data_IF_525838288818
#
_entry.id   IF_525838288818
#
_cell.length_a   1.000
_cell.length_b   1.000
_cell.length_c   1.000
_cell.angle_alpha   90.00
_cell.angle_beta   90.00
_cell.angle_gamma   90.00
#
_symmetry.space_group_name_H-M   'P 1'
#
loop_
_entity.id
_entity.type
_entity.pdbx_description
1 polymer ?
#
# COMPACT_ATOMS: atom_id res chain seq x y z
N UNK A 1 3.34 15.14 -17.21
CA UNK A 1 3.85 14.07 -18.34
C UNK A 1 4.86 13.21 -18.08
N UNK A 2 4.09 11.58 -18.17
CA UNK A 2 4.76 10.72 -17.91
C UNK A 2 5.78 10.31 -18.61
N UNK A 3 7.21 10.24 -18.26
CA UNK A 3 8.18 9.94 -19.09
C UNK A 3 8.19 8.29 -18.92
N UNK A 4 7.97 7.97 -20.47
CA UNK A 4 7.96 6.59 -20.73
C UNK A 4 8.91 5.94 -21.73
N UNK A 5 10.24 5.06 -21.14
CA UNK A 5 10.81 4.80 -22.31
C UNK A 5 10.73 3.98 -23.23
N UNK A 6 9.65 2.95 -23.20
CA UNK A 6 9.29 1.45 -23.62
C UNK A 6 8.09 1.80 -24.47
N UNK A 7 8.54 1.56 -25.87
CA UNK A 7 7.28 1.62 -26.86
C UNK A 7 6.90 0.13 -27.22
N UNK A 8 7.31 -0.55 -25.93
CA UNK A 8 6.43 -2.17 -25.90
C UNK A 8 5.55 -2.14 -25.62
N UNK A 9 4.11 -2.30 -26.18
CA UNK A 9 2.64 -2.54 -26.06
C UNK A 9 2.35 -2.43 -24.54
N UNK A 10 2.16 -1.41 -23.90
CA UNK A 10 1.90 -0.91 -22.48
C UNK A 10 0.35 -1.67 -22.73
N UNK A 11 0.23 -2.49 -22.10
CA UNK A 11 -0.88 -3.43 -21.58
C UNK A 11 -1.61 -2.68 -20.85
N UNK A 12 -3.09 -2.05 -20.58
CA UNK A 12 -3.65 -1.39 -19.49
C UNK A 12 -3.96 -2.06 -18.55
N UNK A 13 -4.20 -1.72 -17.67
CA UNK A 13 -3.90 -2.62 -16.42
C UNK A 13 -5.82 -2.81 -16.60
N UNK A 14 -6.22 -3.79 -16.25
CA UNK A 14 -7.80 -4.33 -16.48
C UNK A 14 -7.89 -5.39 -15.25
N UNK A 15 -8.90 -4.83 -14.13
CA UNK A 15 -9.06 -5.90 -13.01
C UNK A 15 -9.56 -6.82 -13.45
N UNK A 16 -8.91 -8.21 -12.62
CA UNK A 16 -9.04 -9.74 -13.21
C UNK A 16 -8.74 -10.21 -14.22
N UNK A 17 -7.83 -9.48 -15.47
CA UNK A 17 -7.17 -9.69 -16.30
C UNK A 17 -5.87 -9.43 -16.15
N UNK A 18 -5.46 -8.39 -16.50
CA UNK A 18 -3.79 -7.97 -16.60
C UNK A 18 -3.75 -7.46 -14.87
N UNK A 19 -4.25 -7.18 -14.05
CA UNK A 19 -3.74 -6.87 -13.05
C UNK A 19 -4.44 -7.25 -11.62
N UNK A 20 -4.40 -7.55 -10.61
CA UNK A 20 -4.98 -8.01 -9.58
C UNK A 20 -4.81 -7.38 -8.21
N UNK A 21 -6.28 -6.76 -7.52
CA UNK A 21 -6.15 -6.23 -6.55
C UNK A 21 -6.51 -6.78 -5.46
N UNK A 22 -5.74 -7.33 -4.36
CA UNK A 22 -6.48 -8.04 -3.04
C UNK A 22 -6.26 -7.28 -1.64
N UNK A 23 -7.75 -7.32 -1.01
CA UNK A 23 -8.02 -6.65 0.15
C UNK A 23 -7.97 -7.67 1.20
N UNK A 24 -7.54 -7.28 2.46
CA UNK A 24 -7.94 -8.00 3.25
C UNK A 24 -7.89 -6.84 4.97
N UNK A 25 -8.45 -7.52 5.91
CA UNK A 25 -8.71 -6.83 6.76
C UNK A 25 -8.09 -7.43 8.57
N UNK A 26 -7.27 -6.73 9.12
CA UNK A 26 -6.94 -6.70 10.71
C UNK A 26 -7.75 -5.83 11.38
N UNK A 27 -8.42 -6.93 12.24
CA UNK A 27 -9.99 -5.98 12.98
C UNK A 27 -9.51 -6.55 14.74
N UNK A 28 -9.27 -6.22 15.47
CA UNK A 28 -9.09 -6.25 16.70
C UNK A 28 -10.54 -6.02 18.13
N UNK A 29 -10.88 -6.58 18.88
CA UNK A 29 -11.87 -6.40 19.63
C UNK A 29 -11.48 -5.72 20.57
N UNK A 30 -12.47 -4.84 21.97
CA UNK A 30 -12.00 -4.40 22.68
C UNK A 30 -10.89 -5.50 23.38
N UNK A 31 -10.88 -6.50 23.69
CA UNK A 31 -9.93 -7.60 24.57
C UNK A 31 -8.51 -8.09 23.77
N UNK A 32 -8.72 -6.92 22.50
CA UNK A 32 -7.37 -7.34 21.84
C UNK A 32 -7.29 -8.88 21.59
N UNK A 33 -8.49 -9.28 20.69
CA UNK A 33 -8.79 -10.19 19.92
C UNK A 33 -8.46 -10.36 18.54
N UNK A 34 -8.41 -11.23 17.64
CA UNK A 34 -8.28 -11.09 16.10
C UNK A 34 -9.55 -11.23 15.52
N UNK A 35 -10.24 -11.01 14.89
CA UNK A 35 -11.14 -11.61 13.78
C UNK A 35 -10.54 -12.77 12.57
N UNK A 36 -11.00 -13.87 13.03
CA UNK A 36 -10.19 -14.56 12.12
C UNK A 36 -11.04 -15.54 10.97
N UNK A 37 -10.97 -16.11 10.19
CA UNK A 37 -12.59 -16.69 9.05
C UNK A 37 -11.78 -18.24 9.17
N UNK A 38 -12.62 -19.14 9.26
CA UNK A 38 -12.25 -20.59 9.10
C UNK A 38 -12.78 -20.59 7.56
N UNK A 39 -11.51 -21.19 6.35
CA UNK A 39 -11.52 -21.45 5.39
C UNK A 39 -12.69 -22.37 4.74
N UNK A 40 -13.61 -22.46 3.55
CA UNK A 40 -14.41 -23.32 3.04
C UNK A 40 -13.86 -24.11 1.84
N UNK A 41 -12.71 -23.60 1.34
CA UNK A 41 -12.40 -23.87 -0.62
C UNK A 41 -11.57 -24.73 0.04
N UNK A 42 -12.05 -25.86 -0.91
CA UNK A 42 -11.35 -27.40 -0.69
C UNK A 42 -9.49 -26.96 -0.58
N UNK A 43 -9.06 -25.83 -1.44
CA UNK A 43 -7.12 -26.11 -1.16
C UNK A 43 -6.55 -25.70 -0.22
N UNK A 44 -7.65 -24.68 1.14
CA UNK A 44 -7.27 -24.44 2.44
C UNK A 44 -8.30 -24.47 3.21
N UNK A 45 -9.30 -25.74 3.08
CA UNK A 45 -10.63 -25.95 3.69
C UNK A 45 -9.50 -26.07 5.27
N UNK A 46 -10.78 -25.88 6.20
CA UNK A 46 -9.85 -25.78 7.89
C UNK A 46 -8.81 -24.73 8.18
N UNK A 47 -8.17 -24.13 7.11
CA UNK A 47 -7.50 -23.21 7.43
C UNK A 47 -7.95 -21.69 7.96
N UNK A 48 -6.81 -21.01 9.06
CA UNK A 48 -7.53 -19.64 9.36
C UNK A 48 -6.48 -18.57 8.73
N UNK A 49 -7.37 -17.72 8.27
CA UNK A 49 -7.28 -16.60 7.93
C UNK A 49 -7.29 -15.26 8.19
N UNK A 50 -7.23 -14.19 7.76
CA UNK A 50 -7.78 -12.59 7.61
C UNK A 50 -8.93 -12.70 6.64
N UNK A 51 -10.20 -12.10 7.22
CA UNK A 51 -11.13 -11.72 6.39
C UNK A 51 -10.48 -11.27 4.76
N UNK A 52 -10.49 -11.81 3.41
CA UNK A 52 -9.61 -11.58 2.60
C UNK A 52 -9.98 -11.91 1.33
N UNK A 53 -9.91 -11.15 0.07
CA UNK A 53 -10.12 -11.92 -1.14
C UNK A 53 -9.77 -10.39 -2.22
N UNK A 54 -10.49 -10.71 -3.25
CA UNK A 54 -10.35 -9.84 -4.58
C UNK A 54 -11.09 -8.65 -4.67
N UNK A 55 -10.87 -7.64 -5.23
CA UNK A 55 -11.52 -6.71 -5.98
C UNK A 55 -12.03 -7.16 -6.80
N UNK A 56 -13.21 -6.70 -7.56
CA UNK A 56 -14.10 -7.06 -8.69
C UNK A 56 -13.95 -5.92 -9.15
N UNK A 57 -14.46 -6.23 -10.83
CA UNK A 57 -14.74 -4.84 -12.04
C UNK A 57 -15.51 -4.19 -10.97
N UNK A 58 -15.59 -3.06 -11.77
CA UNK A 58 -16.89 -1.86 -10.80
C UNK A 58 -16.55 -1.43 -9.06
N UNK A 59 -15.80 -1.91 -8.52
CA UNK A 59 -15.59 -1.78 -7.35
C UNK A 59 -14.31 -1.13 -6.89
N UNK A 60 -14.90 -0.42 -5.56
CA UNK A 60 -13.27 0.52 -5.13
C UNK A 60 -12.62 -0.15 -4.35
N UNK A 61 -11.32 -0.49 -3.66
CA UNK A 61 -11.03 -1.01 -2.81
C UNK A 61 -11.06 -1.39 -1.68
N UNK A 62 -12.32 0.04 -1.21
CA UNK A 62 -12.78 0.35 0.11
C UNK A 62 -13.86 -0.62 0.09
N UNK A 63 -14.45 -0.82 -0.76
CA UNK A 63 -15.98 -1.47 -0.69
C UNK A 63 -15.86 -2.74 -0.88
N UNK A 64 -14.66 -3.10 -1.76
CA UNK A 64 -14.03 -4.49 -2.00
C UNK A 64 -13.84 -5.41 -0.48
N UNK A 65 -13.12 -4.67 0.87
CA UNK A 65 -12.66 -4.65 1.88
C UNK A 65 -14.06 -5.14 2.68
N UNK A 66 -14.90 -3.96 2.67
CA UNK A 66 -16.31 -4.48 3.43
C UNK A 66 -17.13 -5.38 3.14
N UNK A 67 -17.23 -5.75 1.72
CA UNK A 67 -17.99 -6.61 0.89
C UNK A 67 -17.32 -8.22 1.48
N UNK A 68 -15.99 -8.54 1.45
CA UNK A 68 -15.29 -9.74 2.01
C UNK A 68 -15.23 -9.80 3.22
N UNK A 69 -15.05 -8.74 4.57
CA UNK A 69 -15.62 -8.81 5.62
C UNK A 69 -16.89 -9.13 5.81
N UNK A 70 -17.77 -8.68 5.41
CA UNK A 70 -19.23 -9.27 5.62
C UNK A 70 -19.79 -11.05 4.97
N UNK A 71 -19.16 -11.04 3.72
CA UNK A 71 -19.13 -12.47 3.13
C UNK A 71 -18.95 -12.96 3.94
N UNK A 72 -17.24 -12.96 4.18
CA UNK A 72 -16.55 -14.19 5.31
C UNK A 72 -17.03 -14.19 6.84
N UNK A 73 -17.52 -13.25 7.47
CA UNK A 73 -17.28 -13.23 8.72
C UNK A 73 -18.61 -12.77 9.30
N UNK A 74 -19.77 -12.12 8.39
CA UNK A 74 -21.11 -11.78 8.94
C UNK A 74 -21.19 -10.23 9.51
N UNK A 75 -19.72 -10.14 9.84
CA UNK A 75 -19.39 -8.41 10.49
C UNK A 75 -19.73 -6.92 9.03
N UNK A 76 -20.44 -6.25 9.28
CA UNK A 76 -20.26 -4.63 9.01
C UNK A 76 -19.24 -3.61 9.25
N UNK A 77 -18.14 -3.77 8.82
CA UNK A 77 -16.70 -2.99 8.67
C UNK A 77 -16.57 -1.52 8.36
N UNK A 78 -16.29 -0.61 9.01
CA UNK A 78 -15.65 0.67 8.90
C UNK A 78 -14.32 0.97 8.70
N UNK A 79 -13.72 0.84 7.77
CA UNK A 79 -12.16 0.83 7.49
C UNK A 79 -11.57 2.07 8.29
N UNK A 80 -10.53 1.68 9.33
CA UNK A 80 -10.27 2.69 9.77
C UNK A 80 -8.30 3.47 9.45
N UNK A 81 -8.25 2.41 8.74
CA UNK A 81 -6.82 3.08 7.93
C UNK A 81 -6.10 1.42 6.71
N UNK A 82 -5.37 2.49 6.07
CA UNK A 82 -4.84 1.41 5.01
C UNK A 82 -3.51 1.34 5.82
N UNK A 83 -2.74 -0.23 5.90
CA UNK A 83 -1.88 -0.28 6.80
C UNK A 83 -0.60 -0.32 5.82
N UNK A 84 -1.01 -1.64 4.94
CA UNK A 84 0.29 -1.78 4.36
C UNK A 84 -0.34 -1.97 2.76
N UNK A 85 0.32 -1.65 2.07
CA UNK A 85 0.65 -2.32 0.68
C UNK A 85 1.62 -3.25 0.34
N UNK A 86 1.15 -4.50 -0.28
CA UNK A 86 2.65 -5.48 -0.88
C UNK A 86 1.76 -5.32 -2.42
N UNK A 87 3.42 -5.52 -2.44
CA UNK A 87 3.55 -5.66 -4.46
C UNK A 87 3.96 -7.13 -4.64
N UNK A 88 3.55 -7.65 -5.62
CA UNK A 88 4.23 -8.70 -6.65
C UNK A 88 4.37 -8.29 -7.93
N UNK A 89 5.55 -7.78 -8.13
CA UNK A 89 5.38 -7.29 -9.12
C UNK A 89 4.55 -5.50 -9.31
N UNK A 90 4.59 -4.99 -10.83
CA UNK A 90 3.57 -4.00 -10.94
C UNK A 90 1.92 -4.36 -11.24
N UNK A 91 1.52 -5.77 -11.58
CA UNK A 91 0.51 -6.44 -11.51
C UNK A 91 -0.36 -7.28 -10.65
N UNK A 92 0.31 -7.03 -9.47
CA UNK A 92 -0.76 -7.90 -8.48
C UNK A 92 -0.21 -6.85 -6.75
N UNK A 93 -1.55 -6.36 -6.19
CA UNK A 93 -0.89 -5.44 -5.07
C UNK A 93 -2.15 -6.21 -4.17
N UNK A 94 -1.81 -5.93 -2.71
CA UNK A 94 -2.88 -6.25 -1.69
C UNK A 94 -2.84 -4.87 -0.66
N UNK A 95 -3.79 -4.71 -0.50
CA UNK A 95 -3.77 -3.44 0.66
C UNK A 95 -4.48 -4.48 2.03
N UNK A 96 -3.87 -4.22 2.88
CA UNK A 96 -4.49 -4.70 4.25
C UNK A 96 -5.19 -2.81 4.93
N UNK A 97 -6.77 -3.18 5.09
CA UNK A 97 -6.83 -2.03 6.66
C UNK A 97 -6.66 -2.59 7.67
N UNK A 98 -6.77 -1.25 8.64
CA UNK A 98 -7.70 -1.84 9.86
C UNK A 98 -8.93 -1.38 10.02
N UNK A 99 -9.98 -1.70 10.43
CA UNK A 99 -11.46 -1.23 10.46
C UNK A 99 -11.80 -1.74 12.17
N UNK A 100 -12.98 -0.68 12.32
CA UNK A 100 -13.82 -1.06 13.46
C UNK A 100 -15.19 -1.91 13.29
N UNK A 101 -15.64 -2.68 13.31
CA UNK A 101 -17.41 -3.76 13.67
C UNK A 101 -17.99 -2.20 13.59
N UNK A 102 -18.78 -2.11 12.73
CA UNK A 102 -20.42 -1.25 12.99
C UNK A 102 -21.62 -1.86 12.80
N UNK A 103 -21.66 -3.42 12.74
CA UNK A 103 -22.52 -3.85 12.41
C UNK A 103 -22.94 -5.44 12.27
N UNK A 104 -23.71 -5.61 11.79
CA UNK A 104 -23.40 -7.22 11.61
C UNK A 104 -23.75 -8.41 12.51
N UNK A 105 -23.64 -9.48 12.23
CA UNK A 105 -23.63 -10.43 12.93
C UNK A 105 -22.46 -11.90 13.12
N UNK A 106 -21.66 -12.04 14.08
CA UNK A 106 -20.29 -13.24 13.70
C UNK A 106 -21.30 -14.25 13.04
N UNK A 107 -20.36 -14.61 11.76
CA UNK A 107 -20.89 -15.88 11.19
C UNK A 107 -20.37 -17.26 11.91
N UNK A 108 -21.59 -17.95 11.81
CA UNK A 108 -21.84 -19.34 12.52
C UNK A 108 -21.93 -20.59 12.16
N UNK A 109 -22.59 -19.96 10.95
CA UNK A 109 -23.04 -21.24 9.65
C UNK A 109 -22.35 -21.09 8.39
N UNK A 110 -21.64 -22.31 7.91
CA UNK A 110 -20.83 -22.68 6.97
C UNK A 110 -21.35 -22.65 5.79
N UNK A 111 -21.01 -21.85 4.52
CA UNK A 111 -20.96 -21.63 3.56
C UNK A 111 -20.23 -21.71 2.53
N UNK A 112 -20.35 -21.45 1.03
CA UNK A 112 -19.21 -21.17 0.28
C UNK A 112 -18.18 -19.47 0.36
N UNK A 113 -18.12 -19.04 1.07
CA UNK A 113 -16.87 -17.64 1.86
C UNK A 113 -16.29 -18.50 2.64
N UNK A 114 -17.30 -19.17 3.99
CA UNK A 114 -16.28 -19.59 4.93
C UNK A 114 -16.97 -20.42 5.94
N UNK A 115 -16.63 -21.15 6.63
CA UNK A 115 -16.96 -22.35 7.49
C UNK A 115 -17.68 -21.75 8.98
N UNK A 116 -16.96 -20.35 9.55
CA UNK A 116 -17.28 -19.74 10.82
C UNK A 116 -16.32 -18.35 10.63
N UNK A 117 -16.88 -17.44 11.27
CA UNK A 117 -15.68 -16.63 12.06
C UNK A 117 -15.49 -16.57 13.67
N UNK A 118 -14.67 -16.42 13.88
CA UNK A 118 -14.36 -15.86 15.30
C UNK A 118 -13.15 -14.64 16.17
N UNK A 119 -13.36 -14.42 17.14
CA UNK A 119 -12.56 -13.78 18.02
C UNK A 119 -11.12 -14.87 18.20
N UNK A 120 -10.46 -14.09 17.84
CA UNK A 120 -8.96 -15.23 18.43
C UNK A 120 -8.08 -14.41 19.15
N UNK A 121 -7.65 -14.58 20.29
CA UNK A 121 -6.77 -14.70 21.41
C UNK A 121 -5.06 -14.77 20.37
N UNK A 122 -4.40 -14.43 20.88
CA UNK A 122 -3.11 -14.73 21.09
C UNK A 122 -2.41 -16.25 20.72
N UNK A 123 -2.94 -16.30 21.99
CA UNK A 123 -2.65 -17.79 22.51
C UNK A 123 -3.36 -19.10 21.33
N UNK A 124 -4.41 -18.53 21.03
CA UNK A 124 -4.82 -19.20 19.79
C UNK A 124 -4.38 -19.39 18.52
N UNK A 125 -4.09 -18.05 17.98
CA UNK A 125 -3.47 -17.93 16.75
C UNK A 125 -1.92 -18.58 16.54
N UNK A 126 -1.17 -18.76 17.70
CA UNK A 126 0.16 -19.41 17.71
C UNK A 126 0.10 -20.72 17.57
N UNK A 127 -1.39 -21.24 17.66
CA UNK A 127 -1.51 -22.57 17.54
C UNK A 127 -2.23 -22.86 16.58
N UNK A 128 -3.14 -22.21 15.73
CA UNK A 128 -4.01 -22.32 14.73
C UNK A 128 -3.55 -22.72 13.52
N UNK A 129 -3.98 -23.72 12.68
CA UNK A 129 -3.56 -24.06 11.49
C UNK A 129 -4.01 -22.80 10.49
N UNK A 130 -3.18 -22.17 10.15
CA UNK A 130 -3.03 -20.69 9.44
C UNK A 130 -2.86 -21.08 8.11
N UNK A 131 -3.30 -20.33 6.96
CA UNK A 131 -3.51 -20.56 5.47
C UNK A 131 -2.46 -19.93 5.08
N UNK A 132 -1.69 -18.85 5.64
CA UNK A 132 -0.31 -18.71 5.20
C UNK A 132 0.36 -17.65 6.43
N UNK A 133 1.75 -18.93 6.52
CA UNK A 133 2.92 -18.07 7.87
C UNK A 133 2.83 -16.26 8.06
N UNK A 134 2.62 -15.52 6.74
CA UNK A 134 2.37 -13.79 6.55
C UNK A 134 1.48 -13.76 7.11
N UNK A 135 -0.02 -14.21 7.63
CA UNK A 135 -1.04 -13.95 8.45
C UNK A 135 -0.98 -13.29 9.61
N UNK A 136 0.30 -14.34 10.88
CA UNK A 136 0.77 -13.87 11.96
C UNK A 136 1.71 -12.41 12.05
N UNK A 137 2.51 -12.71 11.19
CA UNK A 137 3.43 -11.50 10.85
C UNK A 137 2.69 -10.37 10.60
N UNK A 138 1.55 -10.32 10.04
CA UNK A 138 0.58 -9.46 9.45
C UNK A 138 -0.49 -8.57 10.85
N UNK A 139 -0.26 -9.52 11.84
CA UNK A 139 -1.38 -9.04 12.99
C UNK A 139 -0.47 -8.48 13.70
N UNK A 140 0.61 -8.85 14.00
CA UNK A 140 1.63 -8.93 14.52
C UNK A 140 2.09 -7.06 14.43
N UNK A 141 2.38 -6.84 13.22
CA UNK A 141 2.62 -5.69 12.87
C UNK A 141 1.81 -5.02 13.01
N UNK A 142 0.82 -5.17 12.84
CA UNK A 142 -0.59 -4.03 13.08
C UNK A 142 -0.74 -3.37 14.70
N UNK A 143 -1.11 -4.82 15.50
CA UNK A 143 -0.59 -4.56 17.39
C UNK A 143 0.08 -4.15 17.42
N UNK A 144 1.46 -3.75 17.12
CA UNK A 144 2.52 -2.81 17.07
C UNK A 144 2.44 -1.75 16.90
N UNK A 145 1.93 -1.15 15.65
CA UNK A 145 1.79 0.35 15.04
C UNK A 145 0.22 0.76 15.54
N UNK A 146 -0.55 0.05 16.00
CA UNK A 146 -1.95 0.63 16.57
C UNK A 146 -1.33 1.55 17.56
N UNK A 147 -0.09 0.98 18.58
CA UNK A 147 -0.55 1.98 19.54
C UNK A 147 0.77 3.48 19.31
N UNK A 148 0.49 3.94 17.99
CA UNK A 148 1.26 5.01 17.61
C UNK A 148 0.62 5.64 16.40
N UNK A 149 -0.97 5.62 16.41
CA UNK A 149 -1.93 6.29 15.66
C UNK A 149 -1.95 7.72 15.65
N UNK A 150 -1.59 8.47 14.33
CA UNK A 150 -1.74 9.64 14.15
C UNK A 150 -2.88 9.99 13.41
N UNK A 151 -3.88 10.43 13.78
CA UNK A 151 -5.20 10.90 12.83
C UNK A 151 -4.68 11.99 11.83
N UNK A 152 -3.75 12.58 11.96
CA UNK A 152 -3.42 13.34 10.40
C UNK A 152 -2.68 12.51 9.27
N UNK A 153 -1.93 11.34 10.04
CA UNK A 153 -2.11 9.80 9.25
C UNK A 153 -2.80 9.63 8.64
N UNK A 154 -3.72 8.82 9.56
CA UNK A 154 -4.70 7.96 9.18
C UNK A 154 -6.02 8.31 8.31
N UNK A 155 -5.96 9.35 8.14
CA UNK A 155 -7.91 9.89 8.30
C UNK A 155 -8.57 9.40 6.59
N UNK A 156 -7.70 9.61 5.35
CA UNK A 156 -7.87 9.15 4.32
C UNK A 156 -6.43 8.81 3.16
N UNK A 157 -6.55 7.40 2.82
CA UNK A 157 -5.58 6.91 1.79
C UNK A 157 -5.39 6.14 0.83
N UNK A 158 -6.82 6.04 0.51
CA UNK A 158 -7.34 5.34 -0.15
C UNK A 158 -7.97 6.81 -1.64
N UNK A 159 -7.57 7.83 -1.88
CA UNK A 159 -7.98 8.86 -2.68
C UNK A 159 -9.22 8.42 -3.76
N UNK A 160 -10.43 8.66 -3.53
CA UNK A 160 -11.08 7.76 -4.98
C UNK A 160 -10.94 9.21 -6.28
N UNK A 161 -9.94 8.17 -6.95
CA UNK A 161 -9.25 9.03 -8.25
C UNK A 161 -9.02 7.81 -9.21
N UNK A 162 -9.36 7.82 -10.63
CA UNK A 162 -9.25 6.85 -11.51
C UNK A 162 -8.02 6.87 -12.62
N UNK A 163 -7.36 6.23 -12.69
CA UNK A 163 -5.85 5.73 -13.53
C UNK A 163 -6.14 4.49 -14.48
N UNK A 164 -5.71 5.29 -15.69
CA UNK A 164 -5.55 4.31 -16.83
C UNK A 164 -4.36 3.63 -16.76
N UNK A 165 -3.80 3.82 -15.94
CA UNK A 165 -1.89 3.18 -15.98
C UNK A 165 -1.69 2.74 -14.22
N UNK A 166 -0.73 2.29 -14.11
CA UNK A 166 -0.07 2.05 -12.68
C UNK A 166 1.42 2.48 -12.89
N UNK A 167 1.19 3.67 -11.79
CA UNK A 167 1.81 4.50 -12.02
C UNK A 167 2.55 4.72 -10.14
N UNK A 168 3.88 5.29 -10.50
CA UNK A 168 4.84 5.43 -9.03
C UNK A 168 5.05 7.11 -9.28
N UNK A 169 4.66 7.78 -7.87
CA UNK A 169 4.85 9.13 -7.38
C UNK A 169 5.96 9.31 -6.55
N UNK A 170 6.54 10.31 -6.92
CA UNK A 170 7.30 10.44 -5.62
C UNK A 170 7.18 12.02 -4.86
N UNK A 171 6.98 11.78 -3.68
CA UNK A 171 7.42 12.59 -3.13
C UNK A 171 8.97 13.07 -2.39
N UNK A 172 9.73 13.49 -3.75
CA UNK A 172 11.39 13.22 -2.83
C UNK A 172 11.48 14.28 -2.18
N UNK A 173 11.91 14.28 -0.96
CA UNK A 173 12.10 15.57 -0.05
C UNK A 173 13.18 15.59 0.57
N UNK A 174 14.24 16.52 0.78
CA UNK A 174 15.28 16.78 1.30
C UNK A 174 15.55 18.32 2.59
N UNK A 175 16.32 17.83 3.07
CA UNK A 175 16.32 19.04 4.04
C UNK A 175 17.67 19.84 3.49
N UNK A 176 17.58 21.44 3.97
CA UNK A 176 18.82 22.33 4.16
C UNK A 176 18.39 23.17 4.64
N UNK A 177 19.60 23.73 5.93
CA UNK A 177 19.33 24.53 6.73
C UNK A 177 18.00 24.40 7.50
N UNK A 178 17.42 23.29 7.93
CA UNK A 178 15.67 23.44 8.48
C UNK A 178 14.88 23.72 7.23
N UNK A 179 15.01 24.15 6.30
CA UNK A 179 14.02 24.46 5.02
C UNK A 179 13.73 22.73 4.88
N UNK A 180 12.22 22.98 3.86
CA UNK A 180 12.06 21.38 3.38
C UNK A 180 12.27 21.82 1.87
N UNK A 181 12.62 20.97 1.07
CA UNK A 181 12.43 21.15 -0.24
C UNK A 181 12.12 19.62 -1.36
N UNK A 182 11.01 19.92 -2.07
CA UNK A 182 10.48 19.34 -2.95
C UNK A 182 10.88 18.83 -4.18
N UNK A 183 11.04 17.95 -5.00
CA UNK A 183 11.25 17.90 -6.35
C UNK A 183 9.85 18.16 -6.96
N UNK A 184 9.86 18.75 -7.88
CA UNK A 184 8.83 19.00 -9.11
C UNK A 184 9.69 18.89 -10.04
N UNK A 185 8.84 18.53 -11.21
CA UNK A 185 9.02 18.04 -12.62
C UNK A 185 8.29 19.35 -13.24
N UNK A 186 9.01 20.05 -14.21
CA UNK A 186 8.43 21.44 -14.48
C UNK A 186 7.29 21.20 -16.36
N UNK A 187 7.82 19.77 -16.76
CA UNK A 187 6.99 19.62 -18.07
C UNK A 187 5.97 18.52 -18.25
N UNK A 188 4.89 18.80 -18.53
CA UNK A 188 4.69 20.13 -19.60
C UNK A 188 3.95 21.14 -18.73
N UNK A 189 3.75 20.67 -17.39
CA UNK A 189 3.37 21.22 -16.15
C UNK A 189 3.73 21.17 -14.79
N UNK A 190 4.17 22.34 -14.24
CA UNK A 190 4.46 21.42 -12.75
C UNK A 190 3.87 20.25 -11.72
N UNK A 191 4.44 19.01 -12.01
CA UNK A 191 3.66 17.87 -11.21
C UNK A 191 4.95 17.43 -10.17
N UNK A 192 4.42 16.57 -9.18
CA UNK A 192 5.38 15.46 -8.57
C UNK A 192 5.66 14.27 -9.77
N UNK A 193 7.11 14.15 -9.29
CA UNK A 193 7.63 12.81 -10.22
C UNK A 193 6.80 11.70 -10.16
N UNK A 194 6.38 11.41 -11.31
CA UNK A 194 5.57 10.25 -11.68
C UNK A 194 5.96 9.83 -13.15
N UNK A 195 6.42 8.29 -13.07
CA UNK A 195 6.59 7.24 -14.08
C UNK A 195 5.34 6.16 -13.59
N UNK A 196 5.14 4.93 -15.04
CA UNK A 196 4.99 3.71 -15.31
C UNK A 196 5.28 2.76 -14.19
N UNK A 197 4.78 1.91 -13.45
CA UNK A 197 5.17 0.78 -12.86
C UNK A 197 4.90 -0.32 -13.84
N UNK A 198 5.83 -0.84 -14.49
CA UNK A 198 6.17 -2.23 -15.42
C UNK A 198 5.06 -3.19 -14.79
N UNK A 199 4.06 -4.22 -15.75
CA UNK A 199 3.49 -5.49 -14.49
C UNK A 199 4.67 -6.23 -14.27
N UNK A 200 5.68 -6.33 -14.88
CA UNK A 200 6.77 -7.47 -14.59
C UNK A 200 7.73 -6.51 -13.19
N UNK A 201 7.64 -5.71 -12.75
CA UNK A 201 8.84 -4.49 -12.22
C UNK A 201 8.23 -4.78 -10.80
N UNK A 202 9.28 -5.35 -9.65
CA UNK A 202 9.10 -5.27 -8.49
C UNK A 202 9.16 -3.37 -8.12
N UNK A 203 8.51 -2.72 -7.53
CA UNK A 203 8.44 -1.54 -7.14
C UNK A 203 9.47 -1.15 -6.64
N UNK A 204 10.31 -1.79 -6.26
CA UNK A 204 11.96 -1.43 -5.70
C UNK A 204 12.70 -1.00 -7.13
N UNK A 205 12.49 -1.89 -8.53
CA UNK A 205 13.26 -1.91 -9.20
C UNK A 205 12.79 -0.51 -10.19
N UNK A 206 11.18 -0.33 -10.02
CA UNK A 206 10.78 0.88 -10.40
C UNK A 206 11.37 2.26 -9.79
N UNK A 207 11.40 2.33 -8.62
CA UNK A 207 11.94 3.28 -7.97
C UNK A 207 13.07 3.64 -8.08
N UNK A 208 14.09 2.20 -7.86
CA UNK A 208 15.31 2.71 -8.16
C UNK A 208 15.95 3.42 -9.56
N UNK A 209 15.29 2.72 -10.71
CA UNK A 209 15.47 3.05 -12.15
C UNK A 209 14.65 4.28 -12.41
N UNK A 210 13.77 4.82 -11.43
CA UNK A 210 13.09 6.11 -11.72
C UNK A 210 14.36 7.88 -11.11
N UNK A 211 14.44 6.72 -10.13
CA UNK A 211 15.35 7.79 -9.42
C UNK A 211 17.01 8.13 -10.20
N UNK A 212 17.54 6.80 -10.80
CA UNK A 212 18.82 7.13 -11.57
C UNK A 212 18.45 8.02 -12.39
N UNK A 213 17.70 7.62 -13.56
CA UNK A 213 17.01 8.45 -14.36
C UNK A 213 16.73 9.94 -14.06
N UNK A 214 16.13 10.25 -13.24
CA UNK A 214 16.05 11.67 -12.44
C UNK A 214 17.51 12.55 -12.61
N UNK A 215 17.94 11.78 -11.47
CA UNK A 215 19.66 12.12 -10.98
C UNK A 215 20.61 12.00 -12.07
N UNK A 216 20.33 10.87 -13.24
CA UNK A 216 21.44 10.95 -14.20
C UNK A 216 22.54 9.91 -13.32
N UNK A 217 21.98 9.59 -12.47
CA UNK A 217 23.40 9.15 -11.20
C UNK A 217 23.46 7.59 -10.85
N UNK A 218 24.33 6.53 -11.10
CA UNK A 218 24.62 4.93 -11.14
C UNK A 218 24.81 5.05 -9.09
N UNK A 219 24.91 6.03 -8.42
CA UNK A 219 25.22 5.71 -6.67
C UNK A 219 23.76 6.62 -6.19
N UNK A 220 23.37 5.62 -5.90
CA UNK A 220 21.91 6.09 -5.54
C UNK A 220 21.72 5.34 -3.41
N UNK A 221 22.59 5.47 -3.24
CA UNK A 221 23.02 4.95 -1.74
C UNK A 221 22.80 5.41 -0.30
N UNK A 222 22.15 6.96 -1.13
CA UNK A 222 21.42 8.02 -0.10
C UNK A 222 19.94 8.20 -0.21
N UNK A 223 19.11 7.33 -1.08
CA UNK A 223 17.74 7.47 -1.12
C UNK A 223 17.31 6.26 -0.28
N UNK A 224 16.17 6.61 0.80
CA UNK A 224 15.25 5.68 1.29
C UNK A 224 13.42 5.96 1.35
N UNK A 225 13.03 5.17 0.36
CA UNK A 225 11.51 4.98 0.48
C UNK A 225 11.29 4.94 2.12
N UNK A 226 10.38 5.86 2.59
CA UNK A 226 10.10 5.74 3.72
C UNK A 226 8.89 5.14 3.63
N UNK A 227 7.70 5.47 3.27
CA UNK A 227 6.78 4.32 3.08
C UNK A 227 5.80 4.51 1.75
N UNK A 228 4.55 3.91 1.76
CA UNK A 228 3.21 4.59 0.65
C UNK A 228 2.81 6.21 1.62
N UNK A 229 2.68 7.50 1.10
CA UNK A 229 2.35 8.57 1.77
C UNK A 229 0.40 8.59 1.19
N UNK A 230 0.01 7.86 0.05
CA UNK A 230 -1.52 8.05 -0.22
C UNK A 230 -1.25 6.62 -1.07
N UNK A 231 -2.55 6.21 -1.82
CA UNK A 231 -3.07 5.00 -2.60
C UNK A 231 -4.10 5.74 -3.71
N UNK A 232 -4.47 6.24 -4.59
CA UNK A 232 -5.04 6.61 -5.39
C UNK A 232 -5.88 6.01 -6.62
N UNK A 233 -7.18 5.48 -6.48
CA UNK A 233 -7.62 3.88 -7.08
C UNK A 233 -9.28 4.70 -7.30
N UNK A 234 -9.63 4.21 -8.27
CA UNK A 234 -11.31 4.23 -8.93
C UNK A 234 -11.48 3.37 -9.48
N UNK A 235 -12.23 2.09 -9.03
CA UNK A 235 -12.61 1.28 -10.16
C UNK A 235 -13.83 0.95 -10.68
N UNK A 236 -14.73 2.32 -10.44
CA UNK A 236 -15.99 2.86 -11.06
C UNK A 236 -15.51 3.66 -12.16
N UNK A 237 -16.57 3.85 -13.33
CA UNK A 237 -17.06 2.12 -14.04
C UNK A 237 -16.15 0.78 -14.58
N UNK A 238 -16.87 -0.06 -14.64
CA UNK A 238 -16.24 -1.40 -15.17
C UNK A 238 -15.08 -0.94 -15.86
N UNK A 239 -13.89 -1.27 -15.86
CA UNK A 239 -13.06 -1.57 -16.64
C UNK A 239 -12.40 0.20 -17.32
N UNK A 240 -12.97 1.19 -16.54
CA UNK A 240 -12.57 2.25 -16.96
C UNK A 240 -11.28 2.75 -16.65
N UNK A 241 -10.94 2.53 -15.16
CA UNK A 241 -9.91 3.53 -14.68
C UNK A 241 -9.17 2.42 -13.13
N UNK A 242 -9.21 0.95 -13.96
CA UNK A 242 -8.49 -0.06 -13.41
C UNK A 242 -6.90 -0.07 -12.87
N UNK A 243 -6.09 0.98 -12.92
CA UNK A 243 -4.97 1.45 -12.57
C UNK A 243 -4.92 1.88 -11.14
N UNK A 244 -3.76 2.21 -10.90
CA UNK A 244 -3.93 3.23 -9.56
C UNK A 244 -2.37 4.07 -9.64
N UNK A 245 -2.56 4.96 -8.79
CA UNK A 245 -1.21 5.56 -8.24
C UNK A 245 -0.99 5.27 -7.00
N UNK A 246 0.26 5.03 -6.98
CA UNK A 246 1.06 5.25 -5.33
C UNK A 246 1.61 6.11 -5.43
N UNK A 247 1.79 6.70 -4.66
CA UNK A 247 2.25 8.50 -4.01
C UNK A 247 4.06 7.64 -3.13
N UNK A 248 4.94 7.31 -3.06
CA UNK A 248 5.78 7.37 -2.15
C UNK A 248 6.76 8.53 -1.33
N UNK A 249 6.97 8.45 -0.44
CA UNK A 249 7.87 9.56 0.14
C UNK A 249 9.04 9.26 -0.03
N UNK A 250 10.10 9.85 0.11
CA UNK A 250 11.67 9.03 -0.35
C UNK A 250 12.26 10.62 0.31
N UNK A 251 13.10 10.41 1.59
CA UNK A 251 14.47 10.98 1.75
C UNK A 251 15.69 10.85 1.69
N UNK A 252 15.65 12.28 0.65
CA UNK A 252 17.10 12.31 -0.71
C UNK A 252 18.29 12.60 0.29
N UNK A 253 18.61 11.66 1.10
CA UNK A 253 19.67 12.42 2.18
C UNK A 253 21.13 11.82 0.45
N UNK A 254 22.02 13.26 1.04
CA UNK A 254 23.30 13.64 -0.17
C UNK A 254 22.87 13.75 -1.54
N UNK A 255 21.35 14.35 -1.76
CA UNK A 255 20.92 15.20 -2.61
C UNK A 255 20.80 16.50 -2.42
N UNK A 256 21.45 17.22 -1.06
CA UNK A 256 21.63 18.38 -0.53
C UNK A 256 22.36 19.63 -1.52
N UNK A 257 23.65 19.06 -2.60
CA UNK A 257 24.34 19.78 -3.34
C UNK A 257 23.31 20.17 -4.78
N UNK A 258 22.03 19.17 -5.03
CA UNK A 258 21.51 18.90 -6.35
C UNK A 258 20.33 20.05 -6.26
N UNK A 259 20.19 20.84 -4.84
CA UNK A 259 19.35 22.01 -4.68
C UNK A 259 19.74 22.85 -5.31
N UNK A 260 21.22 23.34 -5.40
CA UNK A 260 21.86 24.53 -6.20
C UNK A 260 21.75 23.76 -7.53
N UNK A 261 21.74 22.60 -8.05
CA UNK A 261 22.25 22.30 -9.06
C UNK A 261 20.75 21.29 -10.05
N UNK A 262 19.38 21.29 -9.66
CA UNK A 262 18.55 20.36 -10.11
C UNK A 262 18.49 19.82 -11.55
N UNK A 263 18.02 18.85 -11.47
CA UNK A 263 18.37 17.45 -12.60
C UNK A 263 17.39 18.22 -13.30
N UNK A 264 17.55 17.89 -15.06
CA UNK A 264 16.99 18.56 -16.24
C UNK A 264 15.30 18.32 -16.05
N UNK A 265 14.90 19.13 -16.31
CA UNK A 265 13.16 19.38 -16.05
C UNK A 265 13.13 18.87 -14.91
N UNK A 266 13.41 19.22 -14.21
CA UNK A 266 12.97 19.60 -12.75
C UNK A 266 13.48 20.78 -11.97
N UNK A 267 12.77 21.07 -10.64
CA UNK A 267 13.28 22.20 -9.84
C UNK A 267 13.16 21.61 -8.56
N UNK A 268 13.52 22.18 -7.39
CA UNK A 268 13.14 22.15 -6.02
C UNK A 268 12.74 22.96 -5.88
N UNK A 269 11.23 22.86 -5.21
CA UNK A 269 10.27 23.67 -4.52
C UNK A 269 10.18 23.81 -3.22
N UNK A 270 11.00 24.89 -2.25
CA UNK A 270 10.44 25.29 -1.16
C UNK A 270 9.24 25.18 -0.52
N UNK A 271 8.69 24.18 0.46
CA UNK A 271 7.62 24.22 0.72
C UNK A 271 7.51 25.18 1.67
N UNK A 272 6.15 25.81 1.73
CA UNK A 272 5.32 26.35 3.00
C UNK A 272 5.33 26.37 4.16
N UNK A 273 5.53 26.91 5.55
CA UNK A 273 5.07 26.21 6.82
C UNK A 273 3.91 25.36 7.01
N UNK A 274 2.66 25.27 6.58
CA UNK A 274 2.03 24.36 6.61
C UNK A 274 2.32 22.81 5.64
N UNK A 275 2.94 23.13 4.31
CA UNK A 275 3.47 22.08 4.23
C UNK A 275 4.29 20.98 4.64
N UNK A 276 5.29 22.15 4.83
CA UNK A 276 6.85 21.63 6.01
C UNK A 276 6.48 21.25 7.09
N UNK A 277 5.24 21.35 8.25
CA UNK A 277 5.12 21.18 9.47
C UNK A 277 4.30 19.29 8.91
N UNK A 278 3.56 19.19 7.87
CA UNK A 278 2.91 17.94 7.83
C UNK A 278 3.86 16.88 7.04
N UNK A 279 5.71 17.31 6.29
CA UNK A 279 6.50 16.85 5.61
C UNK A 279 6.99 16.26 6.77
N UNK A 280 7.53 17.09 7.61
CA UNK A 280 8.28 17.04 8.95
C UNK A 280 7.73 16.12 9.75
N UNK A 281 6.43 16.01 10.31
CA UNK A 281 5.96 14.84 10.78
C UNK A 281 6.11 13.74 10.27
N UNK A 282 5.88 12.97 8.52
CA UNK A 282 5.82 12.25 8.03
C UNK A 282 7.34 11.46 7.58
N UNK A 283 8.38 12.51 7.63
CA UNK A 283 9.60 12.15 7.53
C UNK A 283 10.63 11.47 9.21
N UNK A 284 9.84 12.36 9.95
CA UNK A 284 10.44 11.58 11.25
C UNK A 284 9.61 10.79 12.19
N UNK A 285 8.29 10.74 11.53
CA UNK A 285 7.56 9.45 11.73
C UNK A 285 8.53 7.87 11.97
N UNK A 286 8.03 6.91 12.94
CA UNK A 286 8.42 6.00 13.00
C UNK A 286 8.01 5.44 11.45
N UNK A 287 8.84 4.57 11.04
CA UNK A 287 7.87 3.65 9.98
C UNK A 287 6.25 3.40 9.81
N UNK A 288 6.05 2.67 11.56
CA UNK A 288 4.80 2.21 11.28
C UNK A 288 3.87 3.44 10.89
N UNK A 289 4.25 4.52 11.05
CA UNK A 289 2.79 5.53 11.18
C UNK A 289 2.78 6.39 9.53
N UNK A 290 3.67 5.80 8.23
CA UNK A 290 3.49 5.68 7.10
C UNK A 290 2.64 4.18 6.71
N UNK A 291 2.12 3.94 5.16
CA UNK A 291 1.72 3.13 5.04
C UNK A 291 2.60 2.13 4.53
N UNK A 292 3.25 1.14 5.16
CA UNK A 292 4.57 -0.25 5.02
C UNK A 292 4.16 -0.19 3.66
N UNK A 293 5.02 -0.22 2.79
CA UNK A 293 4.92 -1.25 1.40
C UNK A 293 6.40 -2.00 1.65
N UNK A 294 5.85 -3.31 1.36
CA UNK A 294 6.63 -4.52 0.98
C UNK A 294 6.26 -5.32 -0.41
N UNK A 295 7.52 -4.86 -1.37
CA UNK A 295 7.60 -5.49 -2.42
C UNK A 295 8.03 -7.22 -2.15
N UNK A 296 7.41 -8.46 -2.82
CA UNK A 296 7.57 -9.88 -2.72
C UNK A 296 8.49 -9.59 -4.04
N UNK A 297 9.24 -10.42 -3.82
CA UNK A 297 9.80 -11.00 -5.25
C UNK A 297 9.45 -12.65 -4.89
N UNK A 298 9.21 -13.14 -6.20
CA UNK A 298 9.18 -14.42 -6.09
C UNK A 298 10.28 -15.36 -6.84
N UNK A 299 11.02 -15.43 -5.38
CA UNK A 299 12.24 -15.96 -5.40
C UNK A 299 11.72 -16.60 -3.92
N UNK A 300 11.35 -18.11 -4.43
CA UNK A 300 11.51 -19.03 -3.11
C UNK A 300 12.74 -18.85 -1.91
N UNK A 301 13.36 -18.17 -1.85
CA UNK A 301 14.78 -18.01 -1.22
C UNK A 301 14.60 -16.85 -0.46
N UNK A 302 13.79 -15.71 -0.57
CA UNK A 302 14.18 -14.84 1.17
C UNK A 302 12.69 -14.47 0.95
N UNK A 303 11.39 -15.29 1.11
CA UNK A 303 10.58 -14.76 2.15
C UNK A 303 10.48 -14.47 3.28
N UNK A 304 12.08 -15.09 4.15
CA UNK A 304 11.98 -14.95 5.27
C UNK A 304 12.69 -13.14 6.21
N UNK A 305 12.45 -12.20 5.45
CA UNK A 305 13.07 -11.26 5.99
C UNK A 305 11.65 -10.83 7.23
N UNK A 306 11.96 -11.09 7.90
CA UNK A 306 10.77 -11.19 8.89
C UNK A 306 10.29 -8.90 9.25
N UNK A 307 9.06 -8.54 9.55
CA UNK A 307 9.09 -7.47 9.97
C UNK A 307 9.92 -6.98 11.00
N UNK A 308 11.43 -6.16 10.75
CA UNK A 308 12.09 -5.68 11.36
C UNK A 308 12.78 -4.89 10.76
#
# INVERSE_FOLDING_TARGET
GVVSKNKSQKSEPIIGKSIRYIVAAVIFNDDNEVLMIEESKAKCRHKWSLPSGKAEPNEQIVDAVKREAFEESGLEIEPTALVVVESSGGNWFRFTFTARVIGGQLKTVADAESIQALWCSQQFLQKANLRSEDTLNMIEFVRKSDKSYNPFIGSQFVAIEGHNRTLLRLVFAVERRRDQFVLVSELPSPHLPVCDIHPTNSLNVTLNNFIKWIFMTSNIANHWPLGVFTVEHNGVPEHSHDGLCLTVLVKGKGFIDAIDRPPRDYAWIRLSQPLESVLNTCLNSPKSELIYWRAKYWSKRKANKSFS
#
